data_IF_819640506331
#
_entry.id   IF_819640506331
#
_cell.length_a   1.000
_cell.length_b   1.000
_cell.length_c   1.000
_cell.angle_alpha   90.00
_cell.angle_beta   90.00
_cell.angle_gamma   90.00
#
_symmetry.space_group_name_H-M   'P 1'
#
loop_
_entity.id
_entity.type
_entity.pdbx_description
1 polymer ?
#
# COMPACT_ATOMS: atom_id res chain seq x y z
N UNK A 1 8.57 -20.73 -5.40
CA UNK A 1 9.76 -19.00 -5.86
C UNK A 1 9.21 -18.13 -5.98
N UNK A 2 9.19 -17.16 -5.02
CA UNK A 2 8.78 -15.76 -4.97
C UNK A 2 9.20 -14.97 -6.36
N UNK A 3 8.51 -13.73 -6.20
CA UNK A 3 9.07 -12.79 -7.18
C UNK A 3 10.47 -11.95 -6.42
N UNK A 4 10.50 -10.83 -7.36
CA UNK A 4 12.01 -9.95 -6.87
C UNK A 4 11.98 -8.59 -7.40
N UNK A 5 12.10 -7.72 -6.10
CA UNK A 5 12.53 -6.02 -6.68
C UNK A 5 13.22 -6.00 -7.45
N UNK A 6 12.52 -5.67 -8.95
CA UNK A 6 13.76 -4.59 -9.86
C UNK A 6 14.49 -3.78 -9.05
N UNK A 7 15.90 -2.96 -9.36
CA UNK A 7 16.68 -2.38 -8.69
C UNK A 7 15.81 -0.84 -8.91
N UNK A 8 14.49 -0.65 -10.25
CA UNK A 8 14.17 0.83 -9.86
C UNK A 8 13.39 0.46 -9.01
N UNK A 9 12.73 -0.47 -8.19
CA UNK A 9 12.45 -0.68 -7.04
C UNK A 9 12.86 -0.04 -5.96
N UNK A 10 14.11 -1.03 -5.65
CA UNK A 10 14.90 -0.68 -4.53
C UNK A 10 15.29 0.41 -4.74
N UNK A 11 15.28 1.21 -5.72
CA UNK A 11 16.17 3.16 -5.42
C UNK A 11 14.94 3.62 -4.85
N UNK A 12 13.62 3.49 -6.05
CA UNK A 12 12.17 3.95 -5.03
C UNK A 12 12.32 3.90 -3.80
N UNK A 13 12.72 2.88 -3.07
CA UNK A 13 13.09 2.88 -1.64
C UNK A 13 13.96 3.28 -0.64
N UNK A 14 14.92 3.78 -1.54
CA UNK A 14 15.91 5.25 -0.89
C UNK A 14 14.83 6.26 0.11
N UNK A 15 15.34 6.60 1.32
CA UNK A 15 14.60 7.79 2.03
C UNK A 15 13.19 6.90 2.62
N UNK A 16 13.04 6.04 2.06
CA UNK A 16 11.79 5.38 3.02
C UNK A 16 12.16 4.51 4.26
N UNK A 17 11.22 4.62 5.50
CA UNK A 17 11.33 4.19 6.69
C UNK A 17 11.55 2.59 6.51
N UNK A 18 12.60 2.19 7.46
CA UNK A 18 13.17 1.64 7.27
C UNK A 18 12.20 0.14 7.74
N UNK A 19 11.31 0.49 8.45
CA UNK A 19 10.22 -0.87 9.07
C UNK A 19 8.97 -1.00 7.69
N UNK A 20 9.10 0.10 6.65
CA UNK A 20 8.46 0.12 5.64
C UNK A 20 9.34 -0.66 4.66
N UNK A 21 10.63 -0.82 4.36
CA UNK A 21 10.95 -1.08 3.40
C UNK A 21 11.33 -2.76 4.04
N UNK A 22 11.19 -3.17 5.26
CA UNK A 22 11.14 -4.59 5.81
C UNK A 22 10.13 -4.99 5.28
N UNK A 23 9.00 -4.84 5.07
CA UNK A 23 7.87 -5.01 5.45
C UNK A 23 7.71 -4.96 3.69
N UNK A 24 8.06 -4.51 2.68
CA UNK A 24 7.59 -4.68 1.31
C UNK A 24 8.98 -5.63 0.51
N UNK A 25 10.20 -5.75 0.78
CA UNK A 25 10.61 -6.82 1.11
C UNK A 25 10.82 -7.99 1.07
N UNK A 26 10.03 -8.47 2.29
CA UNK A 26 9.41 -9.58 2.86
C UNK A 26 7.97 -10.09 2.32
N UNK A 27 7.67 -9.04 1.37
CA UNK A 27 5.69 -9.08 0.86
C UNK A 27 6.35 -9.39 -0.62
N UNK A 28 7.09 -9.03 -1.14
CA UNK A 28 8.11 -9.97 -2.46
C UNK A 28 8.16 -10.74 -2.67
N UNK A 29 8.37 -11.74 -1.64
CA UNK A 29 8.64 -12.97 -1.40
C UNK A 29 7.25 -13.85 -1.14
N UNK A 30 6.51 -13.22 -0.39
CA UNK A 30 4.90 -14.22 -0.33
C UNK A 30 4.05 -13.61 -1.33
N UNK A 31 4.23 -13.21 -2.15
CA UNK A 31 3.19 -12.10 -2.74
C UNK A 31 2.14 -13.52 -4.20
N UNK A 32 1.64 -13.57 -4.75
CA UNK A 32 0.82 -14.25 -5.50
C UNK A 32 0.81 -13.51 -6.79
N UNK A 33 1.17 -12.32 -7.04
CA UNK A 33 1.16 -11.33 -7.92
C UNK A 33 2.55 -10.63 -7.48
N UNK A 34 3.06 -10.37 -9.25
CA UNK A 34 4.69 -9.16 -9.01
C UNK A 34 3.90 -8.10 -8.98
N UNK A 35 5.00 -7.36 -8.36
CA UNK A 35 4.74 -5.92 -8.07
C UNK A 35 5.92 -5.08 -8.15
N UNK A 36 5.76 -4.02 -8.31
CA UNK A 36 7.43 -3.12 -8.47
C UNK A 36 6.69 -1.99 -7.37
N UNK A 37 7.67 -1.11 -6.87
CA UNK A 37 7.67 -0.06 -6.26
C UNK A 37 7.39 1.65 -6.97
N UNK A 38 6.39 2.23 -7.07
CA UNK A 38 6.52 3.37 -8.39
C UNK A 38 6.50 4.64 -7.68
N UNK A 39 6.23 4.64 -5.96
CA UNK A 39 6.45 6.00 -5.46
C UNK A 39 7.01 5.40 -4.03
N UNK A 40 7.79 5.98 -3.44
CA UNK A 40 8.41 6.16 -1.88
C UNK A 40 8.40 7.54 -1.59
N UNK A 41 9.47 7.85 -1.25
CA UNK A 41 9.69 9.39 -0.73
C UNK A 41 9.35 10.28 -1.31
N UNK A 42 8.83 11.38 -1.18
CA UNK A 42 8.31 12.28 -1.99
C UNK A 42 8.53 13.42 -1.61
N UNK A 43 8.92 14.49 -2.17
CA UNK A 43 9.46 15.84 -2.11
C UNK A 43 7.86 16.59 -1.81
N UNK A 44 8.50 17.99 -1.68
CA UNK A 44 7.34 18.94 -0.99
C UNK A 44 6.55 19.45 -2.89
N UNK A 45 7.35 19.62 -3.64
CA UNK A 45 7.38 19.84 -5.08
C UNK A 45 6.55 19.12 -5.43
N UNK A 46 6.46 17.91 -5.55
CA UNK A 46 6.23 16.91 -6.28
C UNK A 46 5.00 16.59 -5.63
N UNK A 47 4.37 16.96 -4.01
CA UNK A 47 3.07 16.98 -3.30
C UNK A 47 2.52 18.21 -3.98
N UNK A 48 3.10 19.31 -4.43
CA UNK A 48 2.18 20.18 -4.79
C UNK A 48 1.87 19.72 -6.25
N UNK A 49 2.92 19.47 -7.09
CA UNK A 49 2.04 19.38 -8.09
C UNK A 49 0.95 18.40 -8.50
N UNK A 50 0.97 17.24 -7.67
CA UNK A 50 -0.45 16.44 -7.55
C UNK A 50 -1.53 16.88 -7.62
N UNK A 51 -1.12 17.86 -5.98
CA UNK A 51 -2.70 18.33 -5.77
C UNK A 51 -2.80 19.65 -6.94
N UNK A 52 -2.21 20.27 -7.77
CA UNK A 52 -2.69 21.12 -8.72
C UNK A 52 -3.17 20.39 -9.52
N UNK A 53 -2.70 19.26 -9.91
CA UNK A 53 -3.63 18.06 -11.02
C UNK A 53 -4.64 17.47 -10.94
N UNK A 54 -5.12 17.44 -9.40
CA UNK A 54 -6.00 16.87 -8.64
C UNK A 54 -5.76 15.33 -8.50
N UNK A 55 -4.67 15.10 -8.77
CA UNK A 55 -4.28 13.32 -8.14
C UNK A 55 -3.81 13.29 -6.73
N UNK A 56 -3.95 14.27 -5.97
CA UNK A 56 -4.07 14.17 -4.72
C UNK A 56 -5.07 15.64 -3.90
N UNK A 57 -5.06 15.32 -2.79
CA UNK A 57 -6.43 16.05 -1.95
C UNK A 57 -5.44 16.88 -0.92
N UNK A 58 -4.31 16.24 -0.27
CA UNK A 58 -3.84 16.43 0.73
C UNK A 58 -2.63 17.20 0.63
N UNK A 59 -2.21 17.87 0.92
CA UNK A 59 -0.25 18.24 1.13
C UNK A 59 -0.05 17.77 2.77
N UNK A 60 -0.45 16.87 3.21
CA UNK A 60 -0.05 15.94 4.72
C UNK A 60 -0.06 14.84 3.99
N UNK A 61 0.89 14.48 2.74
CA UNK A 61 0.23 13.10 2.34
C UNK A 61 1.95 12.74 3.17
N UNK A 62 1.40 10.91 3.81
CA UNK A 62 2.82 10.45 4.51
C UNK A 62 4.25 9.99 3.51
N UNK A 63 3.66 10.25 2.38
CA UNK A 63 4.82 9.92 1.32
C UNK A 63 6.01 10.95 1.86
N UNK A 64 5.55 12.43 2.16
CA UNK A 64 6.72 13.27 2.45
C UNK A 64 7.53 13.05 3.43
N UNK A 65 6.99 11.99 4.22
CA UNK A 65 7.78 11.63 5.84
C UNK A 65 8.63 9.98 5.87
N UNK A 66 8.52 10.44 4.14
CA UNK A 66 9.06 8.45 4.14
C UNK A 66 8.05 7.33 4.53
N UNK A 67 7.15 7.56 5.02
CA UNK A 67 6.23 6.32 5.87
C UNK A 67 5.18 6.08 4.92
N UNK A 68 5.15 6.36 3.80
CA UNK A 68 4.07 5.05 2.67
C UNK A 68 5.22 5.12 1.30
N UNK A 69 3.98 3.65 0.74
CA UNK A 69 4.72 3.51 -0.14
C UNK A 69 3.59 3.28 -1.22
N UNK A 70 3.71 3.57 -2.47
CA UNK A 70 2.47 2.77 -3.33
C UNK A 70 2.98 1.33 -4.53
N UNK A 71 2.72 0.41 -4.54
CA UNK A 71 2.94 -0.45 -5.34
C UNK A 71 2.09 -0.99 -6.69
N UNK A 72 2.84 -1.09 -7.87
CA UNK A 72 2.16 -1.32 -8.60
C UNK A 72 1.98 -3.07 -8.93
N UNK A 73 0.75 -3.48 -9.63
CA UNK A 73 0.66 -4.82 -10.00
C UNK A 73 1.37 -4.83 -11.42
N UNK A 74 2.15 -6.21 -11.27
CA UNK A 74 2.44 -6.47 -12.88
C UNK A 74 1.80 -8.14 -13.04
N UNK A 75 1.24 -7.94 -14.33
CA UNK A 75 0.69 -9.03 -14.46
C UNK A 75 1.45 -9.81 -16.24
N UNK A 76 2.44 -10.60 -16.34
CA UNK A 76 2.91 -10.91 -17.69
C UNK A 76 3.86 -9.95 -17.79
N UNK A 77 4.14 -9.34 -17.56
CA UNK A 77 5.34 -8.01 -17.39
C UNK A 77 4.57 -6.43 -17.77
N UNK A 78 3.05 -6.54 -17.88
CA UNK A 78 2.57 -5.57 -17.84
C UNK A 78 1.87 -4.99 -16.65
N UNK A 79 2.37 -3.53 -16.24
CA UNK A 79 1.10 -2.78 -15.24
C UNK A 79 -0.39 -2.82 -15.39
N UNK A 80 -1.03 -3.22 -13.93
CA UNK A 80 -2.29 -3.61 -14.02
C UNK A 80 -2.80 -2.75 -13.23
N UNK A 81 -3.86 -1.81 -12.82
CA UNK A 81 -4.49 -1.18 -12.53
C UNK A 81 -5.56 -2.21 -11.28
N UNK A 82 -6.06 -3.09 -12.16
CA UNK A 82 -7.41 -4.01 -11.60
C UNK A 82 -7.45 -4.27 -10.11
N UNK A 83 -8.48 -3.83 -9.42
CA UNK A 83 -8.37 -3.58 -8.62
C UNK A 83 -8.25 -5.34 -6.99
N UNK A 84 -9.03 -5.96 -7.76
CA UNK A 84 -8.42 -7.40 -7.35
C UNK A 84 -7.39 -8.20 -7.29
N UNK A 85 -6.28 -7.26 -8.14
CA UNK A 85 -5.01 -7.51 -7.86
C UNK A 85 -4.36 -6.82 -6.83
N UNK A 86 -4.69 -5.77 -6.11
CA UNK A 86 -3.85 -4.82 -5.31
C UNK A 86 -5.03 -6.02 -4.00
N UNK A 87 -5.46 -6.50 -3.80
CA UNK A 87 -6.36 -6.92 -2.42
C UNK A 87 -5.19 -8.37 -2.41
N UNK A 88 -4.66 -9.16 -3.27
CA UNK A 88 -4.30 -10.15 -3.53
C UNK A 88 -2.39 -9.93 -2.77
N UNK A 89 -1.87 -8.19 -3.66
CA UNK A 89 -0.59 -7.53 -2.93
C UNK A 89 -1.04 -7.14 -1.53
N UNK A 90 -2.34 -6.61 -1.27
CA UNK A 90 -2.32 -6.43 0.07
C UNK A 90 -2.38 -7.77 1.24
N UNK A 91 -2.85 -9.06 0.59
CA UNK A 91 -2.96 -9.84 1.73
C UNK A 91 -1.05 -10.39 1.88
N UNK A 92 -0.09 -10.46 0.85
CA UNK A 92 1.08 -10.32 1.03
C UNK A 92 1.67 -9.29 2.01
N UNK A 93 1.51 -7.81 2.05
CA UNK A 93 1.86 -6.90 2.62
C UNK A 93 1.20 -6.91 4.13
N UNK A 94 0.09 -7.55 4.42
CA UNK A 94 -0.41 -7.94 5.88
C UNK A 94 0.44 -9.10 6.78
N UNK A 95 0.44 -10.32 5.93
CA UNK A 95 1.93 -11.37 5.85
C UNK A 95 2.88 -10.83 6.39
N UNK A 96 3.64 -10.56 5.85
CA UNK A 96 4.93 -9.48 5.92
C UNK A 96 5.03 -8.70 7.24
N UNK A 97 3.55 -7.71 7.08
CA UNK A 97 3.32 -6.50 8.54
C UNK A 97 3.30 -7.19 9.57
N UNK A 98 3.27 -8.75 9.71
CA UNK A 98 2.63 -9.60 11.06
C UNK A 98 3.95 -10.35 11.29
N UNK A 99 4.78 -10.79 10.21
CA UNK A 99 6.06 -11.34 10.39
C UNK A 99 7.05 -10.17 10.68
N UNK A 100 7.05 -9.23 10.38
CA UNK A 100 7.72 -7.65 10.49
C UNK A 100 7.73 -7.14 11.97
N UNK A 101 6.58 -7.25 12.31
CA UNK A 101 5.13 -6.91 13.01
C UNK A 101 6.05 -5.37 13.41
N UNK A 102 4.97 -5.04 12.33
CA UNK A 102 5.12 -3.53 11.52
C UNK A 102 3.52 -3.00 10.82
N UNK A 103 3.29 -1.94 12.16
CA UNK A 103 2.22 -1.54 11.60
C UNK A 103 1.53 -0.98 10.11
N UNK A 104 0.75 -1.40 9.59
CA UNK A 104 0.38 -0.90 7.73
C UNK A 104 -0.81 -0.78 8.16
N UNK A 105 -1.02 0.20 7.14
CA UNK A 105 -2.52 0.69 6.79
C UNK A 105 -2.71 0.54 5.30
N UNK A 106 -3.98 0.14 4.96
CA UNK A 106 -4.13 0.23 3.05
C UNK A 106 -4.95 1.07 2.77
N UNK A 107 -4.89 1.53 1.81
CA UNK A 107 -5.41 2.50 1.12
C UNK A 107 -7.02 2.05 0.65
N UNK A 108 -7.11 0.87 0.49
CA UNK A 108 -8.26 0.29 -0.16
C UNK A 108 -9.32 -0.16 1.49
N UNK A 109 -8.74 -0.38 2.96
CA UNK A 109 -9.61 -0.48 3.74
C UNK A 109 -8.80 0.30 5.08
N UNK A 110 -9.79 1.54 4.74
CA UNK A 110 -8.81 3.05 5.78
C UNK A 110 -9.33 2.56 7.02
N UNK A 111 -10.37 1.79 7.38
CA UNK A 111 -11.20 1.88 8.47
C UNK A 111 -10.38 0.67 9.08
N UNK A 112 -9.09 0.01 8.97
CA UNK A 112 -8.30 -0.60 9.74
C UNK A 112 -7.26 0.08 9.61
N UNK A 113 -6.43 0.49 10.89
CA UNK A 113 -5.73 0.72 11.02
C UNK A 113 -4.35 0.28 11.00
N UNK A 114 -4.54 -1.11 11.50
CA UNK A 114 -3.12 -1.92 11.53
C UNK A 114 -3.56 -3.24 10.32
N UNK A 115 -3.69 -3.33 9.65
CA UNK A 115 -3.78 -5.24 8.65
C UNK A 115 -3.44 -5.82 9.20
N UNK A 116 -2.09 -5.55 9.64
CA UNK A 116 -1.14 -7.16 10.50
C UNK A 116 -2.71 -8.01 11.56
N UNK A 117 -3.45 -7.06 12.56
CA UNK A 117 -4.17 -7.21 13.26
C UNK A 117 -5.32 -8.29 12.70
N UNK A 118 -5.60 -8.23 11.16
CA UNK A 118 -6.60 -9.09 10.38
C UNK A 118 -6.01 -10.42 10.47
N UNK A 119 -4.82 -10.84 10.41
CA UNK A 119 -4.31 -12.31 10.93
C UNK A 119 -4.83 -13.39 9.89
N UNK A 120 -5.44 -14.48 10.04
CA UNK A 120 -5.58 -15.61 9.29
C UNK A 120 -7.17 -15.45 8.99
N UNK A 121 -7.99 -14.61 9.59
CA UNK A 121 -9.07 -14.18 10.39
C UNK A 121 -10.14 -13.54 9.18
N UNK A 122 -9.56 -12.47 8.41
CA UNK A 122 -9.30 -11.64 7.55
C UNK A 122 -9.02 -11.44 6.02
N UNK A 123 -9.55 -11.97 4.84
CA UNK A 123 -8.79 -11.61 3.59
C UNK A 123 -8.46 -9.99 3.45
N UNK A 124 -7.84 -9.53 2.80
CA UNK A 124 -8.21 -8.16 2.48
C UNK A 124 -8.69 -7.41 0.95
N UNK A 125 -9.47 -8.76 0.64
CA UNK A 125 -10.55 -8.76 -0.06
C UNK A 125 -11.90 -8.31 0.53
N UNK A 126 -12.26 -9.07 1.84
CA UNK A 126 -13.15 -9.15 2.65
C UNK A 126 -13.10 -7.66 3.36
N UNK A 127 -11.83 -7.33 3.80
CA UNK A 127 -11.56 -5.68 4.18
C UNK A 127 -12.14 -4.87 2.82
N UNK A 128 -11.41 -4.75 2.36
CA UNK A 128 -11.89 -3.55 1.13
C UNK A 128 -13.46 -4.13 1.06
N UNK A 129 -14.05 -4.82 0.95
CA UNK A 129 -15.29 -4.68 0.54
C UNK A 129 -16.37 -4.37 2.15
N UNK A 130 -15.83 -4.52 3.01
CA UNK A 130 -16.12 -4.51 4.54
C UNK A 130 -16.47 -2.34 4.35
N UNK A 131 -15.01 -1.77 4.21
CA UNK A 131 -15.08 -0.65 4.10
C UNK A 131 -15.72 0.03 3.22
N UNK A 132 -16.09 -0.41 1.97
CA UNK A 132 -16.97 -0.22 1.20
C UNK A 132 -18.17 0.03 1.13
N UNK A 133 -18.58 -1.42 2.19
CA UNK A 133 -20.32 -1.48 2.66
C UNK A 133 -20.66 -0.32 3.41
N UNK A 134 -19.49 -0.23 4.72
CA UNK A 134 -19.79 1.13 5.42
C UNK A 134 -20.02 2.06 5.30
N UNK A 135 -18.67 2.45 4.18
CA UNK A 135 -18.96 3.55 3.88
C UNK A 135 -20.26 4.38 2.85
N UNK A 136 -20.97 2.83 2.11
CA UNK A 136 -22.12 3.56 1.51
C UNK A 136 -23.00 3.18 2.11
N UNK A 137 -23.03 2.50 3.30
CA UNK A 137 -24.25 2.55 4.40
C UNK A 137 -24.04 3.99 4.79
N UNK A 138 -23.67 4.67 5.38
CA UNK A 138 -23.22 6.18 5.84
C UNK A 138 -23.55 7.20 4.68
N UNK A 139 -23.55 6.94 3.44
CA UNK A 139 -24.15 8.32 2.31
C UNK A 139 -22.91 8.38 1.86
N UNK A 140 -21.61 7.64 2.17
CA UNK A 140 -20.60 8.31 1.73
C UNK A 140 -20.14 7.77 0.69
N UNK A 141 -19.13 7.85 -0.38
CA UNK A 141 -18.01 7.78 -1.17
C UNK A 141 -16.87 6.93 -0.46
N UNK A 142 -16.75 5.85 -1.05
CA UNK A 142 -15.53 5.07 -0.32
C UNK A 142 -14.07 6.03 -1.44
N UNK A 143 -13.60 6.15 -0.79
CA UNK A 143 -12.30 6.64 -1.33
C UNK A 143 -11.12 5.24 -1.14
N UNK A 144 -10.86 4.86 -2.30
CA UNK A 144 -10.12 3.26 -2.83
C UNK A 144 -8.90 4.23 -3.70
N UNK A 145 -7.47 3.48 -2.93
CA UNK A 145 -6.28 3.81 -2.88
C UNK A 145 -5.79 2.17 -3.05
N UNK A 146 -5.66 1.42 -3.82
CA UNK A 146 -5.34 0.02 -3.85
C UNK A 146 -3.56 0.36 -3.70
N UNK A 147 -3.24 0.59 -4.28
CA UNK A 147 -1.59 0.63 -4.46
C UNK A 147 -0.97 1.47 -3.11
N UNK A 148 -1.92 1.73 -2.61
CA UNK A 148 -0.99 2.74 -1.35
C UNK A 148 -1.08 2.10 0.02
N UNK A 149 0.20 1.84 0.65
CA UNK A 149 0.72 1.69 1.74
C UNK A 149 1.27 2.42 2.78
N UNK A 150 0.65 2.57 3.72
CA UNK A 150 1.37 3.57 4.83
C UNK A 150 1.68 2.89 6.39
N UNK A 151 2.90 3.57 7.18
CA UNK A 151 2.79 3.42 8.30
C UNK A 151 1.88 3.88 9.39
N UNK A 152 1.26 3.02 10.56
CA UNK A 152 0.14 3.55 10.66
C UNK A 152 0.46 3.64 12.25
N UNK A 153 2.00 3.30 12.85
CA UNK A 153 2.25 3.62 14.36
C UNK A 153 2.53 4.94 14.70
N UNK A 154 3.26 4.93 15.70
CA UNK A 154 4.17 6.10 16.07
C UNK A 154 5.30 6.33 15.55
N UNK A 155 5.20 6.88 14.31
CA UNK A 155 6.68 7.56 13.63
C UNK A 155 7.54 9.12 13.89
#
# INVERSE_FOLDING_TARGET
MGFTLSQRSLDRLEGVHNDMVRVVKKAIELTKIDFGVICGLRTIEEQKALVAKGASQTMKSKHLDGLAVDLMAYVGGRASWELNLYDDIADAMKDAAKLEDVPVRWGAAWHINNIATCGDIMTMEAAMNDYIDTRRAEGRRPFIDGPHFELSGIY
#
